data_IF_486881073382
#
_entry.id   IF_486881073382
#
_cell.length_a   1.000
_cell.length_b   1.000
_cell.length_c   1.000
_cell.angle_alpha   90.00
_cell.angle_beta   90.00
_cell.angle_gamma   90.00
#
_symmetry.space_group_name_H-M   'P 1'
#
loop_
_entity.id
_entity.type
_entity.pdbx_description
1 polymer ?
#
# COMPACT_ATOMS: atom_id res chain seq x y z
N UNK A 1 1.38 -32.59 -45.89
CA UNK A 1 0.88 -31.64 -44.58
C UNK A 1 -0.83 -32.59 -44.14
N UNK A 2 0.16 -32.92 -43.15
CA UNK A 2 -0.75 -33.68 -42.39
C UNK A 2 -0.91 -33.22 -41.21
N UNK A 3 -2.08 -32.03 -40.75
CA UNK A 3 -2.39 -31.51 -39.93
C UNK A 3 -2.51 -32.01 -38.48
N UNK A 4 -1.73 -32.88 -37.62
CA UNK A 4 -1.90 -33.16 -36.85
C UNK A 4 -2.86 -32.72 -35.64
N UNK A 5 -4.25 -32.61 -35.59
CA UNK A 5 -4.71 -32.03 -34.42
C UNK A 5 -3.84 -32.53 -32.76
N UNK A 6 -2.88 -30.94 -32.47
CA UNK A 6 -2.38 -31.47 -31.45
C UNK A 6 -3.57 -30.84 -30.32
N UNK A 7 -3.63 -32.14 -29.97
CA UNK A 7 -4.97 -32.48 -28.34
C UNK A 7 -4.05 -31.11 -27.79
N UNK A 8 -4.69 -30.10 -27.15
CA UNK A 8 -4.85 -29.32 -26.47
C UNK A 8 -4.22 -30.19 -24.59
N UNK A 9 -3.13 -30.45 -24.79
CA UNK A 9 -2.99 -31.20 -23.82
C UNK A 9 -2.89 -30.34 -22.83
N UNK A 10 -4.04 -30.65 -21.48
CA UNK A 10 -4.16 -30.40 -20.14
C UNK A 10 -3.35 -29.72 -19.48
N UNK A 11 -2.72 -28.78 -19.71
CA UNK A 11 -1.14 -28.32 -18.83
C UNK A 11 -1.10 -29.36 -17.23
N UNK A 12 -0.16 -29.51 -16.92
CA UNK A 12 -0.06 -30.05 -15.92
C UNK A 12 -0.05 -29.69 -14.69
N UNK A 13 -0.61 -28.74 -14.60
CA UNK A 13 -0.46 -27.66 -13.37
C UNK A 13 -0.78 -28.25 -12.03
N UNK A 14 -2.19 -29.40 -11.89
CA UNK A 14 -2.58 -29.98 -10.63
C UNK A 14 -1.43 -30.79 -10.83
N UNK A 15 -0.54 -31.37 -11.43
CA UNK A 15 0.76 -32.75 -11.23
C UNK A 15 1.65 -31.64 -10.43
N UNK A 16 2.22 -30.48 -11.00
CA UNK A 16 3.19 -29.74 -10.47
C UNK A 16 2.78 -29.32 -9.36
N UNK A 17 1.54 -29.17 -9.03
CA UNK A 17 0.46 -28.49 -7.90
C UNK A 17 0.89 -29.86 -6.35
N UNK A 18 0.44 -30.64 -6.85
CA UNK A 18 0.52 -31.98 -6.27
C UNK A 18 1.78 -32.50 -5.31
N UNK A 19 2.77 -32.96 -6.49
CA UNK A 19 4.16 -33.04 -6.65
C UNK A 19 4.95 -32.07 -5.51
N UNK A 20 4.72 -30.78 -5.90
CA UNK A 20 5.10 -29.72 -4.96
C UNK A 20 4.80 -29.66 -3.34
N UNK A 21 3.39 -30.29 -3.22
CA UNK A 21 2.78 -30.53 -2.10
C UNK A 21 3.35 -31.27 -1.14
N UNK A 22 3.71 -32.56 -1.90
CA UNK A 22 4.58 -34.00 -1.05
C UNK A 22 5.48 -33.74 -1.22
N UNK A 23 6.35 -33.02 -1.77
CA UNK A 23 7.92 -32.95 -1.96
C UNK A 23 8.19 -31.80 -1.50
N UNK A 24 7.72 -31.10 -0.32
CA UNK A 24 8.14 -29.62 -0.13
C UNK A 24 8.84 -29.89 1.00
N UNK A 25 9.41 -30.84 1.99
CA UNK A 25 10.08 -31.24 3.24
C UNK A 25 11.50 -31.57 2.59
N UNK A 26 11.13 -32.41 1.17
CA UNK A 26 12.58 -32.70 0.42
C UNK A 26 12.98 -31.47 -0.35
N UNK A 27 12.50 -30.73 -0.26
CA UNK A 27 13.36 -29.65 -1.02
C UNK A 27 13.21 -29.29 -2.53
N UNK A 28 12.49 -29.79 -3.44
CA UNK A 28 11.83 -29.74 -4.47
C UNK A 28 11.75 -28.47 -4.96
N UNK A 29 12.29 -27.99 -5.51
CA UNK A 29 12.33 -26.43 -6.48
C UNK A 29 10.96 -26.63 -7.47
N UNK A 30 10.10 -25.67 -6.87
CA UNK A 30 9.60 -24.69 -8.24
C UNK A 30 10.14 -24.85 -9.20
N UNK A 31 11.29 -24.33 -9.44
CA UNK A 31 11.86 -24.01 -10.56
C UNK A 31 12.22 -25.70 -11.34
N UNK A 32 12.41 -26.56 -10.29
CA UNK A 32 12.98 -27.69 -11.95
C UNK A 32 11.58 -28.55 -12.06
N UNK A 33 10.62 -28.51 -11.42
CA UNK A 33 9.37 -28.94 -11.73
C UNK A 33 9.11 -27.77 -13.33
N UNK A 34 9.17 -26.97 -13.36
CA UNK A 34 8.93 -26.13 -14.46
C UNK A 34 9.35 -26.21 -15.21
N UNK A 35 10.73 -26.95 -15.46
CA UNK A 35 11.74 -27.21 -16.37
C UNK A 35 11.29 -28.56 -16.85
N UNK A 36 11.25 -29.62 -15.55
CA UNK A 36 10.57 -30.95 -16.05
C UNK A 36 9.41 -31.22 -16.91
N UNK A 37 8.16 -30.41 -16.16
CA UNK A 37 6.84 -30.52 -17.05
C UNK A 37 6.85 -29.40 -18.20
N UNK A 38 7.90 -29.19 -18.52
CA UNK A 38 7.64 -27.53 -20.06
C UNK A 38 6.79 -26.74 -20.18
N UNK A 39 6.80 -26.37 -18.63
CA UNK A 39 5.92 -25.21 -18.00
C UNK A 39 6.69 -23.84 -17.67
N UNK A 40 5.96 -22.74 -18.45
CA UNK A 40 6.48 -21.36 -18.11
C UNK A 40 5.88 -21.34 -16.77
N UNK A 41 6.88 -21.04 -15.84
CA UNK A 41 6.33 -20.09 -14.40
C UNK A 41 5.06 -18.69 -14.31
N UNK A 42 5.10 -18.09 -15.78
CA UNK A 42 3.81 -17.34 -15.62
C UNK A 42 2.82 -18.06 -15.70
N UNK A 43 2.53 -19.15 -16.53
CA UNK A 43 1.68 -19.86 -17.01
C UNK A 43 0.97 -21.21 -15.80
N UNK A 44 2.09 -21.20 -15.21
CA UNK A 44 1.77 -21.66 -13.45
C UNK A 44 1.53 -21.02 -13.11
N UNK A 45 2.13 -20.04 -12.59
CA UNK A 45 1.02 -18.67 -11.40
C UNK A 45 -0.11 -17.78 -11.95
N UNK A 46 -0.47 -17.94 -13.35
CA UNK A 46 -1.92 -17.21 -13.75
C UNK A 46 -2.79 -18.60 -13.70
N UNK A 47 -2.65 -19.89 -14.08
CA UNK A 47 -3.46 -20.33 -14.03
C UNK A 47 -3.67 -20.89 -12.25
N UNK A 48 -3.19 -21.34 -11.55
CA UNK A 48 -3.15 -21.10 -10.09
C UNK A 48 -3.94 -20.23 -9.62
N UNK A 49 -4.05 -19.14 -9.84
CA UNK A 49 -4.87 -18.19 -9.56
C UNK A 49 -6.44 -18.55 -9.41
N UNK A 50 -6.77 -19.15 -10.95
CA UNK A 50 -7.92 -19.35 -10.98
C UNK A 50 -8.76 -20.99 -10.19
N UNK A 51 -7.65 -21.87 -10.17
CA UNK A 51 -8.24 -23.48 -9.45
C UNK A 51 -8.06 -23.29 -8.12
N UNK A 52 -7.53 -22.42 -7.28
CA UNK A 52 -7.54 -22.37 -6.25
C UNK A 52 -8.77 -20.73 -5.81
N UNK A 53 -9.49 -20.68 -5.16
CA UNK A 53 -10.78 -19.55 -4.61
C UNK A 53 -9.67 -19.24 -3.26
N UNK A 54 -8.66 -18.51 -3.56
CA UNK A 54 -7.59 -17.82 -3.30
C UNK A 54 -8.04 -16.63 -2.54
N UNK A 55 -10.18 -16.32 -2.83
CA UNK A 55 -10.53 -15.36 -1.75
C UNK A 55 -10.72 -15.36 -0.06
N UNK A 56 -10.11 -16.62 0.09
CA UNK A 56 -9.84 -17.29 2.00
C UNK A 56 -8.45 -16.55 2.00
N UNK A 57 -7.15 -16.86 1.05
CA UNK A 57 -6.05 -16.71 1.27
C UNK A 57 -5.44 -15.16 0.95
N UNK A 58 -6.00 -14.99 -0.31
CA UNK A 58 -6.08 -13.06 -0.45
C UNK A 58 -6.64 -12.04 0.15
N UNK A 59 -7.66 -12.28 1.10
CA UNK A 59 -7.85 -11.89 1.90
C UNK A 59 -6.91 -11.27 3.13
N UNK A 60 -6.25 -11.13 2.85
CA UNK A 60 -4.75 -10.25 3.57
C UNK A 60 -5.21 -9.28 2.47
N UNK A 61 -6.26 -8.33 2.69
CA UNK A 61 -6.07 -6.98 2.11
C UNK A 61 -4.88 -6.36 2.98
N UNK A 62 -3.90 -6.03 2.11
CA UNK A 62 -2.60 -4.97 3.04
C UNK A 62 -3.08 -4.66 4.18
N UNK A 63 -3.21 -5.41 5.71
CA UNK A 63 -3.57 -4.83 7.11
C UNK A 63 -3.32 -3.10 7.41
N UNK A 64 -3.64 -2.54 6.96
CA UNK A 64 -3.80 -0.91 7.35
C UNK A 64 -2.58 -1.27 8.00
N UNK A 65 -1.42 -0.75 7.69
CA UNK A 65 -0.47 -0.28 8.11
C UNK A 65 -0.82 0.06 9.31
N UNK A 66 -0.69 -0.42 10.73
CA UNK A 66 -1.22 -0.13 11.77
C UNK A 66 -0.10 1.53 12.02
N UNK A 67 -0.87 2.45 11.53
CA UNK A 67 -0.65 3.85 11.42
C UNK A 67 -0.02 4.48 12.46
N UNK A 68 1.58 4.42 12.90
CA UNK A 68 1.88 4.66 14.15
C UNK A 68 0.98 5.87 14.75
N UNK A 69 0.63 6.34 15.57
CA UNK A 69 -0.34 7.36 16.34
C UNK A 69 0.82 8.37 17.10
N UNK A 70 1.85 8.55 16.31
CA UNK A 70 3.06 9.01 16.67
C UNK A 70 4.04 9.83 16.07
N UNK A 71 4.55 11.10 16.22
CA UNK A 71 5.76 11.37 15.63
C UNK A 71 7.06 11.33 16.40
N UNK A 72 8.20 11.66 15.85
CA UNK A 72 9.49 11.58 16.39
C UNK A 72 9.88 13.25 16.00
N UNK A 73 10.46 13.71 17.26
CA UNK A 73 10.89 14.80 17.18
C UNK A 73 12.62 14.88 17.04
N UNK A 74 13.78 16.07 16.71
CA UNK A 74 14.40 15.92 16.30
C UNK A 74 15.54 15.37 16.85
N UNK A 75 15.15 15.11 19.06
CA UNK A 75 15.81 14.75 19.78
C UNK A 75 15.28 13.47 20.29
N UNK A 76 14.75 12.32 19.17
CA UNK A 76 14.02 11.14 19.15
C UNK A 76 12.77 10.92 20.25
N UNK A 77 12.68 11.99 20.52
CA UNK A 77 11.18 12.53 21.59
C UNK A 77 9.80 11.37 20.66
N UNK A 78 8.99 11.17 21.62
CA UNK A 78 7.40 10.40 21.01
C UNK A 78 6.47 11.73 20.97
N UNK A 79 6.07 12.26 20.32
CA UNK A 79 5.01 13.44 20.06
C UNK A 79 3.67 12.88 19.40
N UNK A 80 2.73 12.13 20.26
CA UNK A 80 0.89 11.92 20.13
C UNK A 80 0.80 12.40 18.81
N UNK A 81 0.11 11.96 17.96
CA UNK A 81 -0.62 12.32 16.72
C UNK A 81 -1.69 13.80 17.30
N UNK A 82 -2.26 13.56 18.62
CA UNK A 82 -3.25 14.47 18.67
C UNK A 82 -2.90 16.03 19.13
N UNK A 83 -1.23 15.68 19.42
CA UNK A 83 -0.95 17.63 19.59
C UNK A 83 -0.62 18.34 17.71
N UNK A 84 -0.21 17.13 17.02
CA UNK A 84 -0.28 17.34 15.82
C UNK A 84 -1.62 18.09 15.05
N UNK A 85 -2.88 17.08 15.88
CA UNK A 85 -3.99 17.70 15.29
C UNK A 85 -4.93 18.93 15.69
N UNK A 86 -4.21 19.20 17.08
CA UNK A 86 -5.05 20.29 18.06
C UNK A 86 -3.97 21.58 16.94
N UNK A 87 -2.59 21.56 16.64
CA UNK A 87 -2.34 22.85 16.05
C UNK A 87 -2.73 22.82 14.52
N UNK A 88 -2.99 21.70 13.87
CA UNK A 88 -3.06 21.94 12.71
C UNK A 88 -4.93 22.37 13.13
N UNK A 89 -5.79 22.34 14.07
CA UNK A 89 -6.96 23.01 14.17
C UNK A 89 -6.73 24.53 14.24
N UNK A 90 -5.96 24.67 15.03
CA UNK A 90 -5.23 26.44 15.55
C UNK A 90 -5.11 27.23 14.36
N UNK A 91 -4.19 26.19 13.36
CA UNK A 91 -4.42 27.04 11.81
C UNK A 91 -5.19 27.11 11.09
N UNK A 92 -6.10 25.79 11.17
CA UNK A 92 -7.65 25.95 10.93
C UNK A 92 -8.40 27.52 11.16
N UNK A 93 -8.16 27.71 12.40
CA UNK A 93 -9.44 28.58 12.17
C UNK A 93 -8.65 29.91 12.39
N UNK A 94 -7.23 30.51 12.74
CA UNK A 94 -6.71 31.34 12.07
C UNK A 94 -6.50 32.14 10.75
N UNK A 95 -6.56 30.97 10.05
CA UNK A 95 -6.33 30.72 8.30
C UNK A 95 -8.22 31.36 8.02
N UNK A 96 -9.08 30.78 8.75
CA UNK A 96 -10.91 31.51 8.36
C UNK A 96 -10.92 32.35 8.92
N UNK A 97 -9.91 33.15 9.97
CA UNK A 97 -10.72 34.31 10.01
C UNK A 97 -9.49 35.82 9.32
N UNK A 98 -8.67 35.13 8.78
CA UNK A 98 -8.09 35.91 7.53
C UNK A 98 -8.24 35.85 5.71
N UNK A 99 -8.67 34.76 5.94
CA UNK A 99 -9.04 34.48 4.53
C UNK A 99 -10.20 34.40 4.01
N UNK A 100 -11.03 35.11 3.90
CA UNK A 100 -12.74 35.41 3.06
C UNK A 100 -13.04 34.09 2.18
N UNK A 101 -12.13 33.60 1.25
CA UNK A 101 -12.11 33.18 -0.17
C UNK A 101 -11.46 31.89 0.30
N UNK A 102 -12.57 30.51 -0.65
CA UNK A 102 -12.33 29.21 0.41
C UNK A 102 -11.19 28.67 -0.69
N UNK A 103 -10.67 29.28 -2.00
CA UNK A 103 -9.58 28.90 -2.99
C UNK A 103 -8.33 29.05 -2.65
N UNK A 104 -7.90 30.25 -1.18
CA UNK A 104 -6.91 30.41 -0.50
C UNK A 104 -6.45 29.24 0.54
N UNK A 105 -7.11 28.72 0.70
CA UNK A 105 -7.27 27.70 2.01
C UNK A 105 -6.22 26.65 1.89
N UNK A 106 -5.14 26.30 1.44
CA UNK A 106 -4.26 25.41 1.65
C UNK A 106 -3.04 25.39 1.08
N UNK A 107 -2.43 25.23 2.85
CA UNK A 107 -1.04 24.82 3.04
C UNK A 107 -0.68 23.35 2.45
N UNK A 108 -0.09 23.52 1.57
CA UNK A 108 0.46 22.13 1.32
C UNK A 108 1.03 21.21 2.35
N UNK A 109 0.95 20.23 2.12
CA UNK A 109 1.55 19.26 3.26
C UNK A 109 3.03 19.01 3.29
N UNK A 110 4.06 19.75 2.53
CA UNK A 110 5.14 19.42 2.19
C UNK A 110 5.54 20.94 3.39
N UNK A 111 4.65 22.10 3.07
CA UNK A 111 5.14 23.19 3.96
C UNK A 111 4.42 23.17 5.34
N UNK A 112 3.97 22.18 5.43
CA UNK A 112 3.36 22.24 6.97
C UNK A 112 4.35 21.20 7.63
N UNK A 113 4.89 19.81 7.01
CA UNK A 113 6.13 19.50 7.53
C UNK A 113 7.42 20.37 7.64
N UNK A 114 7.80 21.38 6.82
CA UNK A 114 8.53 22.11 7.22
C UNK A 114 8.24 22.87 8.43
N UNK A 115 7.06 23.52 8.50
CA UNK A 115 6.58 24.45 9.93
C UNK A 115 7.11 23.77 11.45
N UNK A 116 6.25 22.40 10.97
CA UNK A 116 6.18 21.54 12.50
C UNK A 116 7.47 21.13 12.78
N UNK A 117 8.47 21.21 12.05
CA UNK A 117 9.99 21.10 12.07
C UNK A 117 10.75 22.07 12.58
N UNK A 118 10.75 22.97 12.45
CA UNK A 118 11.46 24.37 12.20
C UNK A 118 10.88 25.00 14.16
N UNK A 119 9.40 24.91 13.98
CA UNK A 119 8.14 25.29 15.07
C UNK A 119 8.73 24.11 16.38
N UNK A 120 8.44 23.05 16.36
CA UNK A 120 8.12 22.46 17.02
C UNK A 120 9.57 21.16 17.48
N UNK A 121 10.52 21.10 16.07
CA UNK A 121 11.04 19.99 15.92
C UNK A 121 10.90 18.81 15.76
N UNK A 122 9.56 18.84 15.07
CA UNK A 122 9.01 17.50 14.77
C UNK A 122 9.24 17.05 13.61
N UNK A 123 9.40 15.76 13.53
CA UNK A 123 9.65 15.16 11.85
C UNK A 123 8.44 14.44 11.68
N UNK A 124 7.88 14.77 10.35
CA UNK A 124 6.74 14.49 10.25
C UNK A 124 6.90 14.35 8.38
N UNK A 125 6.46 13.05 7.93
CA UNK A 125 6.00 12.52 6.78
C UNK A 125 5.35 13.00 6.37
N UNK A 126 5.36 14.16 4.99
CA UNK A 126 4.40 14.60 3.97
C UNK A 126 2.82 13.11 3.83
N UNK A 127 3.29 12.20 3.75
CA UNK A 127 1.98 11.42 3.60
C UNK A 127 0.61 11.19 4.88
N UNK A 128 1.53 11.61 6.17
CA UNK A 128 1.18 11.10 7.57
C UNK A 128 0.43 12.41 7.26
N UNK A 129 1.20 13.91 7.63
CA UNK A 129 0.47 15.01 7.30
C UNK A 129 -0.61 15.29 6.45
N UNK A 130 -0.34 14.75 5.22
CA UNK A 130 -1.38 15.01 4.08
C UNK A 130 -2.74 14.44 5.26
N UNK A 131 -2.57 12.84 5.87
CA UNK A 131 -3.59 12.22 6.41
C UNK A 131 -4.13 13.15 7.48
N UNK A 132 -3.48 13.59 8.78
CA UNK A 132 -3.85 14.40 9.64
C UNK A 132 -4.84 15.15 9.07
N UNK A 133 -4.26 16.46 8.02
CA UNK A 133 -5.08 17.16 7.11
C UNK A 133 -6.18 16.66 6.67
N UNK A 134 -6.77 15.46 6.33
CA UNK A 134 -7.75 14.78 5.84
C UNK A 134 -8.74 14.81 6.93
N UNK A 135 -8.74 14.34 8.10
CA UNK A 135 -8.78 14.48 9.37
C UNK A 135 -9.42 15.74 10.12
N UNK A 136 -9.42 16.30 10.00
CA UNK A 136 -9.37 17.69 10.84
C UNK A 136 -9.73 18.83 9.43
N UNK A 137 -10.07 18.23 8.01
CA UNK A 137 -10.70 18.82 6.58
C UNK A 137 -10.41 20.55 6.67
N UNK A 138 -8.59 20.24 6.54
CA UNK A 138 -8.05 21.49 6.07
C UNK A 138 -7.63 20.87 4.87
N UNK A 139 -8.32 20.13 3.49
CA UNK A 139 -8.16 20.30 2.47
C UNK A 139 -8.84 21.02 1.29
N UNK A 140 -8.10 21.25 0.44
CA UNK A 140 -8.75 22.04 -0.64
C UNK A 140 -9.47 21.37 -1.54
N UNK A 141 -10.19 22.42 -2.65
CA UNK A 141 -10.95 21.19 -3.07
C UNK A 141 -10.41 20.75 -4.56
N UNK A 142 -10.56 20.15 -5.19
CA UNK A 142 -10.01 19.02 -5.56
C UNK A 142 -10.52 20.07 -7.40
N UNK A 143 -9.81 20.69 -7.41
CA UNK A 143 -10.09 21.41 -9.11
C UNK A 143 -9.56 20.24 -10.15
N UNK A 144 -10.42 19.16 -10.78
CA UNK A 144 -10.03 18.89 -12.22
C UNK A 144 -9.50 19.81 -13.14
N UNK A 145 -8.27 19.70 -13.20
CA UNK A 145 -7.36 20.48 -14.42
C UNK A 145 -8.20 19.24 -15.60
#
# INVERSE_FOLDING_TARGET
MENKHVDIKSTPILDILYINRLHREYGVSLSYLFEAFNVNSSTYHYKTRFFLDTSSLSKKKHTNSKTRGFCYTVNGDKVPDEFVISELKQIKEHLNMYVSKPYLKTLGSTKLCEYFKEKYGIIINHKKMRRLKHEVGLVGKYTKH
#
